data_IF_088510399358
#
_entry.id   IF_088510399358
#
_cell.length_a   1.000
_cell.length_b   1.000
_cell.length_c   1.000
_cell.angle_alpha   90.00
_cell.angle_beta   90.00
_cell.angle_gamma   90.00
#
_symmetry.space_group_name_H-M   'P 1'
#
loop_
_entity.id
_entity.type
_entity.pdbx_description
1 polymer ?
#
# COMPACT_ATOMS: atom_id res chain seq x y z
N UNK A 1 31.11 3.10 36.68
CA UNK A 1 29.72 4.00 35.82
C UNK A 1 29.32 3.83 34.87
N UNK A 2 28.09 2.96 35.12
CA UNK A 2 27.48 2.21 33.79
C UNK A 2 26.54 3.61 33.24
N UNK A 3 26.68 3.73 31.48
CA UNK A 3 25.66 4.08 30.77
C UNK A 3 25.83 3.19 28.78
N UNK A 4 25.83 2.46 28.93
CA UNK A 4 25.12 1.86 27.62
C UNK A 4 23.93 2.48 26.77
N UNK A 5 24.45 3.11 25.98
CA UNK A 5 22.94 3.32 24.85
C UNK A 5 23.30 2.75 23.39
N UNK A 6 22.73 1.79 23.72
CA UNK A 6 22.50 1.08 22.14
C UNK A 6 21.45 2.13 21.45
N UNK A 7 21.67 2.65 20.20
CA UNK A 7 20.69 3.65 19.50
C UNK A 7 21.23 2.46 17.94
N UNK A 8 19.49 1.85 18.09
CA UNK A 8 19.00 0.89 17.29
C UNK A 8 19.38 0.80 16.24
N UNK A 9 20.10 -0.59 15.63
CA UNK A 9 19.43 -0.90 14.26
C UNK A 9 17.95 -1.19 14.07
N UNK A 10 18.00 -0.33 12.82
CA UNK A 10 17.34 -1.07 11.67
C UNK A 10 17.83 -0.89 10.42
N UNK A 11 18.72 -1.89 10.10
CA UNK A 11 18.80 -2.18 8.71
C UNK A 11 17.43 -2.42 8.02
N UNK A 12 17.13 -1.88 7.30
CA UNK A 12 15.98 -1.88 5.82
C UNK A 12 16.87 -2.72 4.67
N UNK A 13 16.74 -4.24 5.02
CA UNK A 13 17.29 -5.47 3.71
C UNK A 13 16.52 -4.44 2.44
N UNK A 14 17.30 -4.17 1.42
CA UNK A 14 16.86 -4.02 0.03
C UNK A 14 16.09 -4.67 -0.13
N UNK A 15 14.16 -4.54 -0.82
CA UNK A 15 13.45 -5.27 -0.80
C UNK A 15 13.89 -6.16 -2.30
N UNK A 16 14.35 -7.35 -1.88
CA UNK A 16 14.25 -8.76 -3.09
C UNK A 16 12.48 -8.75 -3.42
N UNK A 17 13.10 -8.15 -5.10
CA UNK A 17 11.87 -8.01 -5.47
C UNK A 17 11.18 -9.75 -6.16
N UNK A 18 10.82 -10.49 -5.01
CA UNK A 18 10.56 -12.15 -5.52
C UNK A 18 9.02 -11.76 -6.61
N UNK A 19 9.43 -11.66 -7.70
CA UNK A 19 8.51 -12.14 -8.45
C UNK A 19 7.53 -13.33 -8.48
N UNK A 20 6.76 -13.19 -7.47
CA UNK A 20 5.98 -14.47 -7.57
C UNK A 20 4.48 -13.44 -8.15
N UNK A 21 4.22 -13.65 -9.88
CA UNK A 21 3.10 -13.94 -10.67
C UNK A 21 2.15 -14.27 -10.00
N UNK A 22 1.17 -14.03 -9.06
CA UNK A 22 0.21 -14.71 -8.48
C UNK A 22 -1.11 -13.85 -9.15
N UNK A 23 -1.92 -13.98 -9.57
CA UNK A 23 -3.42 -13.60 -9.91
C UNK A 23 -4.06 -13.09 -8.55
N UNK A 24 -3.06 -11.10 -8.47
CA UNK A 24 -3.76 -10.61 -7.25
C UNK A 24 -4.42 -9.51 -7.65
N UNK A 25 -5.32 -10.08 -6.97
CA UNK A 25 -6.81 -8.90 -6.89
C UNK A 25 -6.03 -7.16 -6.66
N UNK A 26 -6.41 -6.00 -6.97
CA UNK A 26 -5.79 -4.74 -6.68
C UNK A 26 -5.64 -4.83 -4.93
N UNK A 27 -6.00 -5.74 -4.07
CA UNK A 27 -5.76 -4.93 -2.66
C UNK A 27 -4.99 -5.51 -2.47
N UNK A 28 -4.68 -7.31 -2.91
CA UNK A 28 -2.98 -7.95 -2.51
C UNK A 28 -2.02 -7.32 -2.92
N UNK A 29 -2.25 -6.85 -4.39
CA UNK A 29 -1.09 -5.64 -4.76
C UNK A 29 -1.20 -4.55 -3.77
N UNK A 30 -2.14 -3.86 -3.32
CA UNK A 30 -1.70 -2.95 -2.78
C UNK A 30 -1.36 -3.15 -1.24
N UNK A 31 -1.45 -4.38 -0.97
CA UNK A 31 -0.74 -4.63 0.65
C UNK A 31 1.02 -4.89 0.28
N UNK A 32 1.37 -5.06 -0.59
CA UNK A 32 2.66 -5.17 -0.91
C UNK A 32 3.49 -3.93 -0.99
N UNK A 33 2.44 -2.54 -0.96
CA UNK A 33 3.30 -1.39 -1.17
C UNK A 33 3.05 -0.82 0.45
N UNK A 34 2.29 -1.74 1.30
CA UNK A 34 2.90 -1.69 2.86
C UNK A 34 4.51 -1.12 3.44
N UNK A 35 4.59 0.05 3.95
CA UNK A 35 5.61 0.66 4.47
C UNK A 35 5.28 1.43 5.84
N UNK A 36 5.21 0.55 7.19
CA UNK A 36 4.73 0.96 8.44
C UNK A 36 6.19 2.31 8.50
N UNK A 37 5.81 3.55 8.53
CA UNK A 37 7.39 4.25 9.25
C UNK A 37 7.41 5.26 7.35
N UNK A 38 7.51 5.26 6.61
CA UNK A 38 7.37 5.44 5.16
C UNK A 38 6.41 6.73 4.93
N UNK A 39 6.77 7.73 4.61
CA UNK A 39 6.04 9.06 4.47
C UNK A 39 5.37 9.32 2.71
N UNK A 40 6.13 8.25 2.14
CA UNK A 40 4.99 7.80 0.64
C UNK A 40 3.93 8.19 0.78
N UNK A 41 3.30 9.13 0.29
CA UNK A 41 1.43 8.69 0.01
C UNK A 41 0.66 7.41 -0.63
N UNK A 42 1.97 6.60 -1.55
CA UNK A 42 1.42 5.25 -1.99
C UNK A 42 1.43 4.11 -0.74
N UNK A 43 2.41 4.65 0.42
CA UNK A 43 2.62 3.92 1.56
C UNK A 43 1.21 3.85 2.45
N UNK A 44 1.18 5.51 2.59
CA UNK A 44 0.34 5.74 3.32
C UNK A 44 -1.12 5.51 2.85
N UNK A 45 -1.73 5.60 1.78
CA UNK A 45 -2.39 4.74 1.36
C UNK A 45 -2.72 3.13 1.34
N UNK A 46 -2.07 2.49 1.04
CA UNK A 46 -1.34 1.27 1.41
C UNK A 46 -1.76 0.76 2.71
N UNK A 47 -1.20 1.71 3.97
CA UNK A 47 -1.54 1.51 4.77
C UNK A 47 -2.80 1.49 5.51
N UNK A 48 -3.56 2.59 5.26
CA UNK A 48 -4.80 3.34 5.73
C UNK A 48 -5.78 2.11 5.37
N UNK A 49 -5.81 1.80 3.97
CA UNK A 49 -6.32 0.91 3.29
C UNK A 49 -6.44 -0.47 3.86
N UNK A 50 -5.14 -0.98 4.59
CA UNK A 50 -4.83 -2.15 5.19
C UNK A 50 -6.04 -1.90 6.61
N UNK A 51 -6.66 -1.14 7.17
CA UNK A 51 -6.93 -0.75 8.52
C UNK A 51 -8.80 -0.57 8.37
N UNK A 52 -8.72 0.15 6.83
CA UNK A 52 -10.32 -0.15 6.53
C UNK A 52 -10.86 -1.86 5.98
N UNK A 53 -11.36 -1.96 6.88
CA UNK A 53 -12.38 -3.53 7.17
C UNK A 53 -13.71 -3.26 6.03
N UNK A 54 -13.82 -1.98 5.17
CA UNK A 54 -15.30 -2.26 4.51
C UNK A 54 -14.48 -2.42 2.88
N UNK A 55 -13.18 -2.28 2.66
CA UNK A 55 -12.48 -2.56 1.49
C UNK A 55 -12.74 -3.38 0.52
N UNK A 56 -13.08 -3.34 -1.10
CA UNK A 56 -13.50 -4.36 -1.22
C UNK A 56 -12.48 -5.06 -2.01
N UNK A 57 -12.13 -6.38 -1.21
CA UNK A 57 -11.02 -7.34 -1.70
C UNK A 57 -11.57 -8.32 -2.80
N UNK A 58 -12.13 -7.83 -3.00
CA UNK A 58 -12.81 -9.01 -4.44
C UNK A 58 -12.92 -8.37 -5.85
N UNK A 59 -12.83 -6.79 -5.48
CA UNK A 59 -13.24 -6.08 -6.74
C UNK A 59 -11.76 -5.91 -7.68
N UNK A 60 -11.60 -6.40 -8.41
CA UNK A 60 -10.68 -6.05 -9.89
C UNK A 60 -10.94 -4.89 -10.70
N UNK A 61 -12.09 -4.08 -11.07
CA UNK A 61 -12.36 -3.41 -11.77
C UNK A 61 -12.25 -2.17 -11.28
N UNK A 62 -11.24 -1.02 -12.40
CA UNK A 62 -11.17 0.37 -11.85
C UNK A 62 -12.45 1.26 -11.64
N UNK A 63 -13.02 1.22 -12.05
CA UNK A 63 -14.41 1.89 -11.97
C UNK A 63 -15.10 1.72 -10.32
N UNK A 64 -14.88 0.29 -10.44
CA UNK A 64 -16.12 -0.60 -8.99
C UNK A 64 -14.84 0.25 -7.70
N UNK A 65 -13.95 -0.15 -7.77
CA UNK A 65 -12.72 0.65 -6.82
C UNK A 65 -12.80 2.43 -6.53
N UNK A 66 -12.63 2.90 -7.93
CA UNK A 66 -12.20 4.26 -7.86
C UNK A 66 -13.99 4.53 -7.16
N UNK A 67 -15.16 4.66 -7.58
CA UNK A 67 -16.43 4.89 -7.14
C UNK A 67 -16.16 4.61 -5.40
N UNK A 68 -15.51 3.46 -5.03
CA UNK A 68 -16.01 2.80 -3.29
C UNK A 68 -14.48 4.17 -2.79
N UNK A 69 -13.88 4.31 -3.36
CA UNK A 69 -12.60 5.45 -2.86
C UNK A 69 -13.09 6.93 -2.93
N UNK A 70 -14.06 7.17 -3.96
CA UNK A 70 -14.79 8.03 -3.85
C UNK A 70 -16.28 8.36 -2.81
N UNK A 71 -16.42 7.44 -2.35
CA UNK A 71 -17.33 7.60 -1.50
C UNK A 71 -17.17 7.27 -0.24
N UNK A 72 -16.02 6.78 0.19
CA UNK A 72 -15.27 5.48 1.29
C UNK A 72 -14.43 6.13 2.17
N UNK A 73 -13.32 6.58 0.88
CA UNK A 73 -11.81 6.81 1.42
C UNK A 73 -11.43 8.22 1.75
N UNK A 74 -12.04 8.43 2.97
CA UNK A 74 -11.77 9.68 3.50
C UNK A 74 -10.08 9.99 4.05
N UNK A 75 -8.79 8.82 4.04
CA UNK A 75 -7.75 8.55 3.96
C UNK A 75 -7.47 8.60 3.07
N UNK A 76 -7.16 9.01 1.94
CA UNK A 76 -6.52 9.15 0.56
C UNK A 76 -7.20 10.57 -0.02
N UNK A 77 -5.64 11.34 0.48
CA UNK A 77 -5.71 12.96 0.12
C UNK A 77 -5.87 13.32 -1.43
N UNK A 78 -5.33 12.39 -2.39
CA UNK A 78 -6.24 12.97 -3.80
C UNK A 78 -5.65 11.27 -4.71
N UNK A 79 -7.19 10.95 -4.94
CA UNK A 79 -7.76 10.69 -6.14
C UNK A 79 -6.19 10.17 -7.12
N UNK A 80 -5.31 11.15 -7.24
CA UNK A 80 -4.02 11.19 -8.47
C UNK A 80 -3.44 9.65 -8.10
N UNK A 81 -3.25 9.92 -6.38
CA UNK A 81 -2.58 8.49 -5.71
C UNK A 81 -3.01 7.18 -6.15
N UNK A 82 -4.38 6.75 -6.31
CA UNK A 82 -4.93 5.79 -6.58
C UNK A 82 -4.81 5.76 -7.77
N UNK A 83 -4.61 6.77 -8.57
CA UNK A 83 -4.48 6.71 -10.36
C UNK A 83 -2.73 6.11 -11.24
N UNK A 84 -1.97 6.66 -9.92
CA UNK A 84 -0.63 5.89 -10.03
C UNK A 84 -0.35 4.55 -9.64
N UNK A 85 -0.77 4.44 -8.48
CA UNK A 85 -0.95 2.94 -7.87
C UNK A 85 -1.60 2.33 -8.66
N UNK A 86 -2.97 2.39 -9.01
CA UNK A 86 -3.69 1.50 -10.25
C UNK A 86 -2.21 1.52 -11.65
N UNK A 87 -2.09 2.23 -12.20
CA UNK A 87 -1.00 1.96 -13.84
C UNK A 87 0.01 1.15 -12.80
N UNK A 88 1.15 1.48 -11.57
CA UNK A 88 1.41 0.42 -11.56
C UNK A 88 1.58 -1.02 -11.18
N UNK A 89 0.33 -0.88 -10.66
CA UNK A 89 -0.42 -2.45 -10.47
C UNK A 89 -0.48 -3.14 -11.99
N UNK A 90 -1.11 -2.41 -13.21
CA UNK A 90 -0.88 -2.84 -14.57
C UNK A 90 0.31 -3.02 -14.92
N UNK A 91 0.86 -2.29 -14.74
CA UNK A 91 2.47 -2.45 -14.85
C UNK A 91 3.16 -3.99 -14.25
N UNK A 92 2.56 -4.34 -12.76
CA UNK A 92 3.27 -5.54 -12.45
C UNK A 92 2.63 -6.89 -12.71
N UNK A 93 1.38 -6.40 -13.89
CA UNK A 93 0.41 -7.79 -13.88
C UNK A 93 1.29 -8.58 -15.32
#
# INVERSE_FOLDING_TARGET
MVKVSLSSKFCCPAKVKRVIKMLKTFYQYLMTKRNPGSSDPIAEFANNAFYDQSFPKQLEDFESISKYLEENAEYLPSMTIFDEVWKQYQESE
#
